data_IF_102095631121
#
_entry.id   IF_102095631121
#
_cell.length_a   1.000
_cell.length_b   1.000
_cell.length_c   1.000
_cell.angle_alpha   90.00
_cell.angle_beta   90.00
_cell.angle_gamma   90.00
#
_symmetry.space_group_name_H-M   'P 1'
#
loop_
_entity.id
_entity.type
_entity.pdbx_description
1 polymer ?
#
# COMPACT_ATOMS: atom_id res chain seq x y z
N UNK A 1 -22.43 5.18 -14.46
CA UNK A 1 -22.21 3.94 -15.66
C UNK A 1 -20.34 3.57 -15.30
N UNK A 2 -20.92 2.15 -15.57
CA UNK A 2 -19.39 1.15 -15.00
C UNK A 2 -18.47 1.64 -16.99
N UNK A 3 -17.65 1.72 -16.40
CA UNK A 3 -16.72 2.24 -17.83
C UNK A 3 -16.36 0.89 -18.60
N UNK A 4 -17.06 1.30 -20.36
CA UNK A 4 -16.75 -0.32 -20.87
C UNK A 4 -15.59 -0.50 -21.23
N UNK A 5 -15.20 -2.07 -21.66
CA UNK A 5 -13.89 -2.40 -22.09
C UNK A 5 -13.62 -2.15 -23.30
N UNK A 6 -14.25 -1.11 -24.01
CA UNK A 6 -14.17 -0.60 -25.64
C UNK A 6 -13.40 0.70 -25.05
N UNK A 7 -14.54 1.37 -23.75
CA UNK A 7 -14.14 2.55 -23.70
C UNK A 7 -12.67 2.75 -22.77
N UNK A 8 -12.69 2.03 -22.16
CA UNK A 8 -11.24 1.63 -20.87
C UNK A 8 -9.92 1.25 -21.92
N UNK A 9 -9.82 0.99 -23.20
CA UNK A 9 -9.19 0.72 -24.36
C UNK A 9 -8.88 2.05 -24.46
N UNK A 10 -10.02 2.67 -25.11
CA UNK A 10 -9.65 4.24 -25.46
C UNK A 10 -8.77 5.09 -24.88
N UNK A 11 -9.20 5.39 -23.44
CA UNK A 11 -8.37 5.97 -22.76
C UNK A 11 -7.39 5.91 -21.89
N UNK A 12 -6.62 3.94 -22.30
CA UNK A 12 -5.43 3.78 -22.25
C UNK A 12 -4.74 4.11 -23.36
N UNK A 13 -4.95 3.99 -24.22
CA UNK A 13 -4.42 4.97 -25.74
C UNK A 13 -4.74 6.10 -25.75
N UNK A 14 -5.34 6.96 -24.88
CA UNK A 14 -5.38 8.07 -25.13
C UNK A 14 -3.92 9.16 -24.06
N UNK A 15 -3.52 10.36 -24.92
CA UNK A 15 -2.79 11.31 -24.13
C UNK A 15 -3.37 12.17 -23.37
N UNK A 16 -4.80 12.02 -23.01
CA UNK A 16 -5.64 13.19 -22.47
C UNK A 16 -5.64 13.00 -21.44
N UNK A 17 -4.52 13.25 -20.35
CA UNK A 17 -4.41 13.02 -19.49
C UNK A 17 -5.21 13.36 -18.41
N UNK A 18 -5.73 14.71 -18.77
CA UNK A 18 -6.68 15.26 -17.79
C UNK A 18 -7.88 15.19 -18.02
N UNK A 19 -8.18 14.46 -19.09
CA UNK A 19 -9.97 14.16 -19.24
C UNK A 19 -9.89 12.72 -18.14
N UNK A 20 -8.94 12.03 -18.88
CA UNK A 20 -8.61 10.73 -17.99
C UNK A 20 -9.03 11.03 -16.17
N UNK A 21 -7.51 11.95 -16.20
CA UNK A 21 -7.47 12.15 -14.71
C UNK A 21 -8.75 12.93 -13.99
N UNK A 22 -10.04 14.04 -14.60
CA UNK A 22 -11.21 13.80 -13.97
C UNK A 22 -12.20 13.10 -14.37
N UNK A 23 -12.00 11.83 -15.19
CA UNK A 23 -12.95 11.00 -15.00
C UNK A 23 -12.61 9.96 -13.51
N UNK A 24 -11.35 9.63 -13.77
CA UNK A 24 -11.48 8.52 -12.32
C UNK A 24 -11.35 9.70 -10.86
N UNK A 25 -11.10 10.85 -11.04
CA UNK A 25 -11.13 11.54 -9.50
C UNK A 25 -13.24 11.77 -9.52
N UNK A 26 -13.79 12.03 -10.67
CA UNK A 26 -15.17 11.90 -10.28
C UNK A 26 -15.84 10.43 -10.12
N UNK A 27 -14.85 9.24 -10.48
CA UNK A 27 -15.68 7.76 -9.62
C UNK A 27 -14.93 7.73 -8.28
N UNK A 28 -13.64 8.33 -7.94
CA UNK A 28 -13.48 8.49 -6.63
C UNK A 28 -14.40 9.22 -5.60
N UNK A 29 -15.02 10.65 -5.85
CA UNK A 29 -15.46 11.41 -5.21
C UNK A 29 -16.83 10.40 -5.23
N UNK A 30 -17.32 9.80 -5.95
CA UNK A 30 -18.60 9.38 -6.01
C UNK A 30 -18.41 7.89 -4.88
N UNK A 31 -17.36 7.25 -4.49
CA UNK A 31 -17.19 6.70 -3.79
C UNK A 31 -16.55 7.03 -2.22
N UNK A 32 -15.75 8.35 -2.42
CA UNK A 32 -15.41 8.59 -1.22
C UNK A 32 -15.47 10.32 -0.68
N UNK A 33 -16.61 10.54 -1.25
CA UNK A 33 -17.05 12.17 -1.17
C UNK A 33 -15.53 12.65 -1.00
N UNK A 34 -15.05 13.89 -0.41
CA UNK A 34 -14.55 14.67 -0.17
C UNK A 34 -13.04 14.19 0.98
N UNK A 35 -13.10 12.85 1.65
CA UNK A 35 -12.55 12.29 2.83
C UNK A 35 -11.66 11.58 1.63
N UNK A 36 -10.08 11.61 2.39
CA UNK A 36 -9.29 11.25 1.75
C UNK A 36 -8.41 10.91 3.15
N UNK A 37 -8.21 9.49 3.57
CA UNK A 37 -7.42 8.87 4.31
C UNK A 37 -5.87 8.63 4.09
N UNK A 38 -4.86 8.68 5.37
CA UNK A 38 -3.65 8.94 5.42
C UNK A 38 -3.21 8.08 7.02
N UNK A 39 -2.01 7.39 6.88
CA UNK A 39 -1.43 6.57 7.68
C UNK A 39 -0.28 7.09 8.06
N UNK A 40 0.41 7.27 9.50
CA UNK A 40 1.75 7.51 9.99
C UNK A 40 2.13 6.06 10.58
N UNK A 41 3.36 5.79 9.65
CA UNK A 41 4.23 4.67 9.76
C UNK A 41 5.44 4.74 10.56
N UNK A 42 5.59 3.99 11.61
CA UNK A 42 6.91 3.26 12.18
C UNK A 42 7.20 2.67 11.80
N UNK A 43 8.67 2.50 10.62
CA UNK A 43 9.04 1.51 10.07
C UNK A 43 10.37 0.93 11.23
N UNK A 44 9.85 -0.43 10.94
CA UNK A 44 11.14 -1.05 11.46
C UNK A 44 11.86 -2.21 10.67
N UNK A 45 13.16 -2.63 10.80
CA UNK A 45 14.00 -3.19 10.33
C UNK A 45 13.50 -4.67 10.66
N UNK A 46 13.61 -5.77 10.06
CA UNK A 46 13.67 -7.35 10.14
C UNK A 46 14.76 -8.02 10.89
N UNK A 47 15.29 -7.13 10.84
CA UNK A 47 16.88 -7.04 11.83
C UNK A 47 16.89 -5.95 12.91
N UNK A 48 17.10 -6.38 14.21
CA UNK A 48 16.81 -5.73 15.13
C UNK A 48 18.46 -4.85 15.12
N UNK A 49 18.18 -3.36 14.96
CA UNK A 49 19.49 -2.48 15.09
C UNK A 49 19.99 -1.82 16.53
N UNK A 50 18.90 -2.54 17.69
CA UNK A 50 18.81 -1.60 18.78
C UNK A 50 17.82 -1.17 19.25
N UNK A 51 17.62 -0.48 20.53
CA UNK A 51 15.93 -0.81 21.12
C UNK A 51 15.40 -0.25 20.50
N UNK A 52 13.88 -0.90 20.38
CA UNK A 52 13.06 -0.47 19.57
C UNK A 52 12.20 1.20 20.34
N UNK A 53 12.50 2.24 19.56
CA UNK A 53 11.75 3.52 19.97
C UNK A 53 10.56 4.11 18.65
N UNK A 54 8.97 4.15 19.30
CA UNK A 54 8.26 4.12 18.89
C UNK A 54 7.85 5.40 18.74
N UNK A 55 7.70 6.41 17.45
CA UNK A 55 6.88 7.77 17.96
C UNK A 55 5.47 7.72 18.94
N UNK A 56 5.40 8.61 19.37
CA UNK A 56 3.81 8.79 20.05
C UNK A 56 2.89 8.98 19.13
N UNK A 57 2.96 9.07 17.99
CA UNK A 57 2.06 9.58 16.82
C UNK A 57 1.85 8.27 15.88
N UNK A 58 2.62 7.38 15.83
CA UNK A 58 2.26 6.08 15.38
C UNK A 58 0.80 5.34 15.02
N UNK A 59 0.64 5.43 14.04
CA UNK A 59 -0.91 4.31 13.59
C UNK A 59 -0.80 3.64 12.74
N UNK A 60 0.81 3.19 12.46
CA UNK A 60 0.88 1.41 11.74
C UNK A 60 2.81 1.31 11.95
N UNK A 61 2.82 0.04 13.16
CA UNK A 61 4.41 -0.10 12.82
C UNK A 61 4.39 -1.29 12.19
N UNK A 62 5.42 -0.81 11.48
CA UNK A 62 6.00 -1.66 9.19
C UNK A 62 7.49 -2.55 10.09
N UNK A 63 7.25 -3.68 9.93
CA UNK A 63 8.30 -4.80 9.82
C UNK A 63 8.66 -4.55 8.14
N UNK A 64 9.87 -4.12 7.94
CA UNK A 64 10.16 -4.24 6.61
C UNK A 64 12.00 -4.63 6.46
N UNK A 65 12.25 -5.39 4.97
CA UNK A 65 12.79 -5.95 4.86
C UNK A 65 12.79 -7.61 5.07
N UNK A 66 13.38 -8.29 4.68
CA UNK A 66 13.39 -10.02 4.22
C UNK A 66 14.18 -10.90 5.60
N UNK A 67 13.76 -11.35 6.08
CA UNK A 67 13.97 -11.89 7.11
C UNK A 67 14.76 -12.91 7.27
N UNK A 68 15.99 -12.96 7.99
CA UNK A 68 16.84 -13.97 7.90
C UNK A 68 16.92 -15.75 8.16
N UNK A 69 15.70 -15.56 8.55
CA UNK A 69 14.94 -17.12 8.99
C UNK A 69 13.72 -17.28 9.10
N UNK A 70 12.94 -18.18 9.60
CA UNK A 70 11.54 -18.36 9.97
C UNK A 70 11.75 -17.77 11.20
N UNK A 71 12.59 -18.34 12.09
CA UNK A 71 12.91 -18.03 13.41
C UNK A 71 13.14 -17.01 13.92
N UNK A 72 13.65 -15.90 12.90
CA UNK A 72 14.26 -14.54 13.56
C UNK A 72 13.01 -13.68 13.56
N UNK A 73 12.20 -14.37 11.95
CA UNK A 73 10.96 -13.92 11.82
C UNK A 73 9.92 -13.73 12.84
N UNK A 74 9.94 -14.70 13.16
CA UNK A 74 8.86 -15.09 14.58
C UNK A 74 9.64 -14.08 15.47
N UNK A 75 10.91 -14.23 16.03
CA UNK A 75 11.21 -13.46 17.50
C UNK A 75 11.09 -12.30 17.26
N UNK A 76 11.21 -11.66 15.99
CA UNK A 76 11.05 -10.42 15.24
C UNK A 76 9.58 -9.64 15.68
N UNK A 77 9.18 -10.23 15.42
CA UNK A 77 7.37 -9.90 15.39
C UNK A 77 7.22 -10.36 16.86
N UNK A 78 7.32 -10.94 17.68
CA UNK A 78 7.02 -10.74 18.67
C UNK A 78 7.61 -9.84 19.79
N UNK A 79 9.07 -9.67 19.52
CA UNK A 79 9.42 -8.14 19.89
C UNK A 79 8.58 -6.84 19.71
N UNK A 80 8.68 -6.99 18.46
CA UNK A 80 7.48 -5.55 17.81
C UNK A 80 6.13 -5.39 18.76
N UNK A 81 5.71 -6.74 18.62
CA UNK A 81 4.20 -6.96 19.50
C UNK A 81 4.30 -6.69 21.13
N UNK A 82 5.12 -6.96 21.80
CA UNK A 82 5.28 -6.24 22.58
C UNK A 82 5.72 -5.02 23.11
N UNK A 83 6.03 -3.99 21.97
CA UNK A 83 6.16 -2.78 22.17
C UNK A 83 5.13 -2.08 21.62
N UNK A 84 4.31 -2.61 20.72
CA UNK A 84 3.75 -2.29 19.80
C UNK A 84 2.20 -1.35 20.72
N UNK A 85 2.27 -1.47 22.29
CA UNK A 85 0.44 -1.21 22.89
C UNK A 85 -0.74 -1.36 21.97
N UNK A 86 -1.05 -1.94 21.30
CA UNK A 86 -2.07 -2.13 20.60
C UNK A 86 -1.87 -1.36 19.24
N UNK A 87 -1.05 -0.73 19.36
CA UNK A 87 -0.80 0.19 17.97
C UNK A 87 -0.43 -1.29 16.66
N UNK A 88 -1.66 -1.30 15.23
CA UNK A 88 -1.56 -2.26 14.37
C UNK A 88 -0.17 -2.64 13.82
N UNK A 89 0.36 -4.02 13.84
CA UNK A 89 1.60 -3.96 13.38
C UNK A 89 1.46 -4.85 11.88
N UNK A 90 1.96 -4.66 11.07
CA UNK A 90 2.49 -5.10 9.76
C UNK A 90 3.56 -5.50 9.75
N UNK A 91 4.11 -6.57 8.42
CA UNK A 91 4.99 -7.28 8.40
C UNK A 91 5.30 -8.06 7.15
N UNK A 92 6.42 -7.51 6.86
CA UNK A 92 7.30 -8.64 5.60
C UNK A 92 6.10 -8.62 4.06
N UNK A 93 7.35 -8.31 3.30
CA UNK A 93 6.19 -9.30 1.64
C UNK A 93 6.16 -10.09 1.99
N UNK A 94 4.87 -10.43 1.05
CA UNK A 94 4.16 -11.77 0.90
C UNK A 94 5.52 -12.49 -0.26
N UNK A 95 5.79 -12.36 -0.80
CA UNK A 95 6.90 -12.73 -1.73
C UNK A 95 8.19 -12.72 -0.76
N UNK A 96 8.38 -11.97 0.28
CA UNK A 96 9.64 -12.68 0.73
C UNK A 96 9.50 -13.81 2.08
N UNK A 97 8.48 -13.64 2.66
CA UNK A 97 7.97 -14.93 2.96
C UNK A 97 7.67 -16.19 2.09
N UNK A 98 7.39 -15.89 0.70
CA UNK A 98 7.34 -17.68 -0.15
C UNK A 98 8.49 -17.36 -0.68
N UNK A 99 9.60 -16.77 -0.48
CA UNK A 99 11.18 -17.44 -0.82
C UNK A 99 11.80 -18.09 0.52
N UNK A 100 11.42 -17.31 1.73
CA UNK A 100 11.63 -17.75 2.90
C UNK A 100 11.22 -19.43 2.87
N UNK A 101 9.93 -19.13 2.60
CA UNK A 101 8.82 -21.07 3.11
C UNK A 101 9.60 -22.02 2.09
N UNK A 102 10.34 -21.34 0.86
CA UNK A 102 10.71 -22.02 -0.03
C UNK A 102 12.27 -22.51 0.47
N UNK A 103 13.21 -21.25 0.71
CA UNK A 103 14.57 -21.63 1.15
C UNK A 103 14.36 -22.68 2.70
N UNK A 104 13.53 -23.03 3.50
CA UNK A 104 13.88 -23.40 4.28
C UNK A 104 12.53 -24.87 4.30
N UNK A 105 12.63 -25.30 3.27
CA UNK A 105 11.06 -26.02 2.90
C UNK A 105 10.19 -26.30 3.48
N UNK A 106 9.54 -25.35 4.20
CA UNK A 106 8.10 -25.31 4.63
C UNK A 106 7.06 -24.59 3.70
N UNK A 107 6.03 -24.89 4.29
CA UNK A 107 5.04 -24.33 3.31
C UNK A 107 4.90 -22.67 4.02
N UNK A 108 4.57 -21.95 2.65
CA UNK A 108 4.09 -20.62 3.14
C UNK A 108 2.93 -20.58 4.44
N UNK A 109 2.09 -21.29 3.91
CA UNK A 109 1.12 -22.01 5.04
C UNK A 109 1.21 -21.81 6.92
N UNK A 110 2.37 -23.38 6.80
CA UNK A 110 2.90 -22.96 8.40
C UNK A 110 3.88 -21.60 8.77
N UNK A 111 4.42 -21.21 7.74
CA UNK A 111 5.33 -20.06 8.07
C UNK A 111 4.42 -18.55 8.59
N UNK A 112 3.16 -18.48 7.92
CA UNK A 112 2.22 -17.58 8.51
C UNK A 112 1.58 -17.66 9.73
N UNK A 113 1.17 -18.90 9.83
CA UNK A 113 0.45 -19.45 10.95
C UNK A 113 1.32 -19.48 12.06
N UNK A 114 2.14 -19.47 11.98
CA UNK A 114 3.36 -18.62 13.26
C UNK A 114 3.34 -17.53 13.61
N UNK A 115 3.55 -16.91 12.38
CA UNK A 115 3.55 -15.51 12.60
C UNK A 115 2.32 -14.77 12.98
N UNK A 116 1.17 -15.54 12.76
CA UNK A 116 0.09 -15.55 13.48
C UNK A 116 0.40 -15.70 15.02
N UNK A 117 0.80 -16.62 15.47
CA UNK A 117 0.89 -17.27 16.61
C UNK A 117 1.79 -16.61 17.03
N UNK A 118 3.21 -15.52 16.34
CA UNK A 118 3.29 -14.71 17.49
C UNK A 118 2.70 -13.17 17.34
N UNK A 119 1.55 -13.33 17.31
CA UNK A 119 0.90 -11.87 17.37
C UNK A 119 0.76 -11.20 16.14
N UNK A 120 1.09 -11.31 14.69
CA UNK A 120 1.08 -10.80 13.37
C UNK A 120 -0.34 -10.95 12.98
N UNK A 121 -0.82 -9.42 13.05
CA UNK A 121 -2.40 -9.71 12.46
C UNK A 121 -2.32 -9.01 10.72
N UNK A 122 -0.98 -8.58 10.45
CA UNK A 122 -1.05 -8.46 8.73
C UNK A 122 0.15 -7.85 8.04
N UNK A 123 -0.04 -8.82 6.84
CA UNK A 123 1.27 -9.35 5.93
C UNK A 123 1.18 -7.39 5.65
N UNK A 124 2.29 -6.76 5.53
CA UNK A 124 2.88 -5.39 5.14
C UNK A 124 2.31 -5.36 3.85
N UNK A 125 2.75 -6.08 2.39
CA UNK A 125 2.28 -5.74 1.18
C UNK A 125 2.89 -7.20 0.64
N UNK A 126 1.84 -7.31 -0.89
CA UNK A 126 2.29 -8.14 -1.40
C UNK A 126 2.39 -7.86 -3.22
N UNK A 127 3.68 -8.38 -3.37
CA UNK A 127 4.07 -7.60 -4.59
C UNK A 127 3.46 -8.58 -5.91
N UNK A 128 2.17 -7.92 -6.75
CA UNK A 128 1.57 -8.90 -7.71
C UNK A 128 2.46 -9.30 -8.54
N UNK A 129 3.55 -8.71 -9.20
CA UNK A 129 4.43 -9.19 -10.24
C UNK A 129 5.77 -9.94 -9.09
N UNK A 130 5.61 -10.41 -8.19
CA UNK A 130 6.87 -11.70 -7.40
C UNK A 130 6.09 -12.39 -7.17
N UNK A 131 5.04 -12.61 -6.96
CA UNK A 131 4.32 -13.85 -5.88
C UNK A 131 4.06 -14.52 -7.15
N UNK A 132 4.62 -16.03 -6.82
CA UNK A 132 4.67 -17.15 -7.97
C UNK A 132 3.12 -17.46 -8.33
N UNK A 133 2.08 -17.33 -7.63
CA UNK A 133 0.48 -17.38 -7.88
C UNK A 133 -0.36 -16.58 -7.05
N UNK A 134 -0.52 -15.18 -7.01
CA UNK A 134 -1.17 -14.46 -6.26
C UNK A 134 -2.26 -14.53 -5.75
N UNK A 135 -2.89 -15.48 -6.69
CA UNK A 135 -4.28 -16.05 -5.52
C UNK A 135 -4.05 -16.74 -4.83
N UNK A 136 -3.51 -18.10 -4.50
CA UNK A 136 -2.91 -18.90 -3.56
C UNK A 136 -2.07 -18.41 -2.80
N UNK A 137 -1.48 -17.61 -2.57
CA UNK A 137 -0.34 -16.76 -1.77
C UNK A 137 -1.41 -15.62 -0.62
N UNK A 138 -2.42 -14.95 -1.31
CA UNK A 138 -3.00 -14.41 -0.51
C UNK A 138 -4.23 -15.34 0.00
N UNK A 139 -5.22 -16.15 -0.03
CA UNK A 139 -5.60 -17.05 0.07
C UNK A 139 -5.30 -18.04 1.08
N UNK A 140 -4.10 -17.89 1.08
CA UNK A 140 -2.64 -18.71 2.24
C UNK A 140 -2.88 -18.07 3.59
N UNK A 141 -2.48 -16.35 3.42
CA UNK A 141 -2.19 -15.80 4.27
C UNK A 141 -3.90 -14.98 4.65
N UNK A 142 -5.42 -15.38 4.05
CA UNK A 142 -6.67 -15.60 5.11
C UNK A 142 -6.95 -16.62 5.91
N UNK A 143 -6.20 -17.71 5.39
CA UNK A 143 -6.51 -18.94 6.16
C UNK A 143 -5.41 -18.80 7.37
N UNK A 144 -4.56 -18.46 7.19
CA UNK A 144 -3.86 -18.61 8.31
C UNK A 144 -4.21 -17.67 9.12
N UNK A 145 -5.17 -16.78 8.87
CA UNK A 145 -6.21 -16.01 10.05
C UNK A 145 -5.16 -14.08 9.24
N UNK A 146 -4.40 -13.89 8.73
CA UNK A 146 -3.59 -12.48 8.48
C UNK A 146 -4.60 -11.88 7.34
N UNK A 147 -4.39 -10.36 7.66
CA UNK A 147 -4.74 -9.83 6.68
C UNK A 147 -3.68 -9.18 5.85
N UNK A 148 -4.03 -8.82 4.92
CA UNK A 148 -3.30 -8.17 3.41
C UNK A 148 -3.15 -7.12 4.01
N UNK A 149 -2.17 -5.85 3.94
CA UNK A 149 -2.46 -4.39 4.14
C UNK A 149 -2.14 -3.69 3.04
N UNK A 150 -2.44 -4.17 1.82
CA UNK A 150 -2.01 -3.57 0.54
C UNK A 150 -1.66 -4.31 -0.24
N UNK A 151 -1.94 -4.27 -2.10
CA UNK A 151 -1.79 -5.25 -2.98
C UNK A 151 -0.77 -4.22 -3.30
N UNK A 152 0.38 -4.68 -3.99
CA UNK A 152 1.43 -3.96 -4.36
C UNK A 152 2.13 -3.84 -6.42
N UNK A 153 2.50 -2.87 -6.52
CA UNK A 153 3.50 -3.70 -8.11
C UNK A 153 4.88 -3.60 -7.51
N UNK A 154 5.67 -4.29 -7.43
CA UNK A 154 7.22 -4.68 -7.71
C UNK A 154 7.84 -3.12 -8.65
N UNK A 155 7.79 -3.62 -9.73
CA UNK A 155 7.97 -3.25 -11.24
C UNK A 155 7.34 -2.69 -12.06
N UNK A 156 7.83 -1.96 -12.94
CA UNK A 156 6.80 -1.81 -14.13
C UNK A 156 7.31 -2.60 -15.55
N UNK A 157 7.09 -3.31 -15.66
CA UNK A 157 7.51 -4.59 -17.05
C UNK A 157 6.71 -3.69 -18.25
N UNK A 158 5.58 -2.89 -18.16
CA UNK A 158 5.39 -2.82 -19.44
C UNK A 158 5.06 -1.49 -19.18
N UNK A 159 4.76 -0.32 -20.36
CA UNK A 159 4.04 1.07 -20.43
C UNK A 159 2.43 1.00 -20.36
N UNK A 160 1.57 -0.56 -20.94
CA UNK A 160 0.39 -0.76 -21.21
C UNK A 160 0.49 -1.09 -19.77
N UNK A 161 -0.74 -0.72 -19.18
CA UNK A 161 -0.96 -0.93 -17.63
C UNK A 161 -2.60 -1.47 -17.97
N UNK A 162 -2.84 -1.74 -18.60
CA UNK A 162 -4.49 -2.56 -18.17
C UNK A 162 -4.50 -4.14 -18.37
N UNK A 163 -3.54 -4.53 -18.75
CA UNK A 163 -3.35 -6.01 -18.71
C UNK A 163 -3.46 -6.30 -17.36
N UNK A 164 -2.12 -5.69 -16.52
CA UNK A 164 -2.21 -5.69 -15.28
C UNK A 164 -3.47 -5.60 -14.13
N UNK A 165 -4.33 -4.11 -14.83
CA UNK A 165 -5.51 -3.68 -13.63
C UNK A 165 -6.54 -4.66 -13.94
N UNK A 166 -6.54 -5.50 -14.99
CA UNK A 166 -7.70 -6.57 -15.15
C UNK A 166 -7.57 -7.78 -14.42
N UNK A 167 -6.03 -8.38 -14.54
CA UNK A 167 -5.57 -9.18 -13.88
C UNK A 167 -5.71 -8.93 -11.87
N UNK A 168 -5.73 -7.29 -11.69
CA UNK A 168 -5.93 -7.22 -10.35
C UNK A 168 -7.12 -7.52 -10.01
N UNK A 169 -7.83 -7.04 -10.71
CA UNK A 169 -9.34 -7.35 -10.80
C UNK A 169 -10.07 -8.12 -10.33
N UNK A 170 -10.00 -9.13 -11.54
CA UNK A 170 -9.74 -10.17 -11.17
C UNK A 170 -9.58 -11.11 -10.47
N UNK A 171 -8.35 -10.99 -9.76
CA UNK A 171 -7.95 -11.83 -8.24
C UNK A 171 -8.46 -11.03 -7.15
N UNK A 172 -9.29 -9.56 -6.92
CA UNK A 172 -9.93 -9.21 -5.99
C UNK A 172 -11.35 -9.69 -6.30
N UNK A 173 -12.10 -10.59 -7.29
CA UNK A 173 -13.02 -10.74 -7.20
C UNK A 173 -12.97 -12.42 -7.09
N UNK A 174 -11.42 -13.41 -7.38
CA UNK A 174 -11.27 -14.66 -6.41
C UNK A 174 -11.15 -14.76 -5.30
N UNK A 175 -10.27 -13.14 -4.55
CA UNK A 175 -9.98 -13.48 -2.91
C UNK A 175 -10.87 -12.57 -1.93
N UNK A 176 -11.64 -11.90 -2.38
CA UNK A 176 -12.57 -10.68 -2.04
C UNK A 176 -11.90 -10.07 -0.91
N UNK A 177 -10.78 -9.87 -0.65
CA UNK A 177 -10.29 -9.25 0.83
C UNK A 177 -9.26 -8.63 0.47
N UNK A 178 -8.67 -8.21 -0.72
CA UNK A 178 -7.86 -6.96 -1.21
C UNK A 178 -8.44 -5.73 -0.88
N UNK A 179 -8.04 -5.05 0.65
CA UNK A 179 -8.83 -3.64 1.31
C UNK A 179 -8.04 -2.35 0.01
N UNK A 180 -6.57 -2.64 -0.10
CA UNK A 180 -6.23 -1.44 -0.99
C UNK A 180 -5.05 -2.12 -1.99
N UNK A 181 -4.92 -1.39 -2.63
CA UNK A 181 -3.81 -1.30 -4.09
C UNK A 181 -3.08 -0.31 -4.42
N UNK A 182 -2.25 -0.48 -4.08
CA UNK A 182 -1.18 0.63 -4.67
C UNK A 182 -0.34 0.48 -6.27
N UNK A 183 -0.82 1.03 -6.96
CA UNK A 183 -0.72 1.00 -8.33
C UNK A 183 0.65 1.20 -8.72
N UNK A 184 1.02 2.12 -8.29
CA UNK A 184 2.90 2.76 -8.87
C UNK A 184 4.01 1.85 -8.06
N UNK A 185 4.68 1.50 -8.86
CA UNK A 185 5.70 0.71 -9.08
C UNK A 185 6.37 1.08 -8.07
N UNK A 186 7.06 0.21 -7.04
CA UNK A 186 7.55 0.55 -5.27
C UNK A 186 9.31 0.66 -5.79
N UNK A 187 10.02 -0.04 -7.13
CA UNK A 187 11.39 -0.23 -7.91
C UNK A 187 11.31 0.62 -9.05
N UNK A 188 12.20 1.71 -9.58
CA UNK A 188 12.14 1.93 -10.66
C UNK A 188 13.13 1.41 -11.21
N UNK A 189 13.69 0.86 -12.67
CA UNK A 189 15.00 0.72 -12.89
C UNK A 189 15.65 2.19 -13.67
N UNK A 190 17.04 2.31 -13.40
CA UNK A 190 17.82 3.62 -13.41
C UNK A 190 18.00 3.79 -15.25
N UNK A 191 17.84 2.64 -15.51
CA UNK A 191 17.56 2.65 -17.23
C UNK A 191 16.37 3.12 -18.07
N UNK A 192 15.37 2.68 -17.20
CA UNK A 192 13.58 3.12 -17.39
C UNK A 192 13.40 3.87 -16.55
N UNK A 193 13.48 4.66 -16.17
CA UNK A 193 12.76 5.79 -15.18
C UNK A 193 11.26 5.70 -15.54
N UNK A 194 9.90 5.36 -14.77
CA UNK A 194 8.92 6.02 -14.96
C UNK A 194 8.73 7.41 -15.16
N UNK A 195 7.89 8.14 -16.15
CA UNK A 195 7.32 9.75 -15.84
C UNK A 195 6.34 9.97 -15.00
N UNK A 196 6.31 11.05 -14.08
CA UNK A 196 5.12 11.68 -13.51
C UNK A 196 4.09 11.48 -14.55
N UNK A 197 4.21 11.44 -16.04
CA UNK A 197 3.00 11.49 -16.67
C UNK A 197 2.12 9.97 -16.64
N UNK A 198 3.49 9.57 -16.68
CA UNK A 198 2.66 7.76 -16.24
C UNK A 198 2.48 7.28 -15.34
N UNK A 199 3.11 7.76 -14.09
CA UNK A 199 2.29 7.58 -12.91
C UNK A 199 1.09 8.18 -12.40
N UNK A 200 0.66 9.25 -12.69
CA UNK A 200 -0.70 9.87 -13.31
C UNK A 200 -1.45 9.17 -13.98
N UNK A 201 -1.30 8.48 -15.08
CA UNK A 201 -2.23 7.69 -16.11
C UNK A 201 -2.45 6.78 -15.50
N UNK A 202 -1.38 5.95 -14.96
CA UNK A 202 -1.61 4.60 -13.97
C UNK A 202 -2.50 4.39 -12.81
N UNK A 203 -2.26 5.75 -11.83
CA UNK A 203 -3.63 6.04 -11.14
C UNK A 203 -4.77 5.81 -11.29
N UNK A 204 -5.22 6.61 -12.43
CA UNK A 204 -6.58 7.42 -13.14
C UNK A 204 -6.84 6.18 -13.35
N UNK A 205 -6.08 5.04 -14.13
CA UNK A 205 -6.70 4.01 -14.96
C UNK A 205 -6.62 2.88 -13.40
N UNK A 206 -6.26 3.36 -12.69
CA UNK A 206 -6.68 1.78 -11.35
C UNK A 206 -7.53 2.09 -10.95
N UNK A 207 -8.21 3.38 -10.99
CA UNK A 207 -9.43 3.81 -10.06
C UNK A 207 -10.34 3.38 -11.44
N UNK A 208 -10.22 3.27 -12.50
CA UNK A 208 -11.51 3.10 -13.76
C UNK A 208 -11.71 2.01 -13.94
N UNK A 209 -10.37 1.18 -13.82
CA UNK A 209 -10.22 -0.51 -14.38
C UNK A 209 -10.48 -1.47 -12.91
N UNK A 210 -9.50 -0.65 -11.86
CA UNK A 210 -9.86 -2.01 -10.51
C UNK A 210 -11.26 -1.06 -9.47
N UNK A 211 -12.62 -1.86 -10.35
CA UNK A 211 -13.74 -1.13 -9.58
C UNK A 211 -14.05 -1.63 -8.18
N UNK A 212 -13.78 -2.91 -8.24
CA UNK A 212 -13.83 -3.38 -6.87
C UNK A 212 -12.64 -3.18 -5.72
N UNK A 213 -11.70 -3.49 -5.59
CA UNK A 213 -10.61 -3.17 -4.60
C UNK A 213 -11.55 -1.58 -3.87
N UNK A 214 -11.72 -1.50 -2.45
CA UNK A 214 -12.17 -0.23 -2.10
C UNK A 214 -10.97 0.84 -2.10
N UNK A 215 -9.98 0.78 -1.57
CA UNK A 215 -8.61 1.81 -2.00
C UNK A 215 -7.84 1.71 -3.02
N UNK A 216 -7.35 2.98 -3.73
CA UNK A 216 -6.49 3.45 -4.39
C UNK A 216 -5.27 4.03 -3.38
N UNK A 217 -4.11 3.42 -3.41
CA UNK A 217 -3.24 4.15 -2.82
C UNK A 217 -2.20 4.72 -3.32
N UNK A 218 -1.53 5.98 -2.83
CA UNK A 218 -0.23 6.57 -3.47
C UNK A 218 0.68 6.50 -1.74
N UNK A 219 1.75 5.75 -2.28
CA UNK A 219 3.01 5.54 -1.01
C UNK A 219 3.94 6.99 -0.65
N UNK A 220 3.67 7.93 0.25
CA UNK A 220 4.56 9.19 0.43
C UNK A 220 5.83 8.85 0.34
N UNK A 221 5.88 7.89 1.35
CA UNK A 221 7.39 7.80 1.30
C UNK A 221 8.47 7.41 0.33
N UNK A 222 7.67 7.00 -1.03
CA UNK A 222 8.24 6.87 -2.52
C UNK A 222 8.32 7.70 -3.01
N UNK A 223 6.97 8.52 -3.60
CA UNK A 223 6.88 9.51 -4.40
C UNK A 223 6.64 10.51 -3.93
N UNK A 224 6.49 11.30 -2.64
CA UNK A 224 6.58 12.32 -2.34
C UNK A 224 5.69 13.15 -2.35
N UNK A 225 5.85 14.46 -1.58
CA UNK A 225 4.32 15.45 -1.46
C UNK A 225 3.69 15.37 -2.80
N UNK A 226 4.53 16.04 -3.81
CA UNK A 226 4.09 16.24 -5.41
C UNK A 226 3.44 16.01 -6.23
N UNK A 227 4.03 14.58 -6.44
CA UNK A 227 2.84 13.28 -7.15
C UNK A 227 2.59 12.93 -6.14
N UNK A 228 2.17 12.47 -4.82
CA UNK A 228 1.20 11.93 -3.63
C UNK A 228 -0.19 13.56 -4.03
N UNK A 229 -0.38 14.52 -4.23
CA UNK A 229 -0.67 15.58 -4.07
C UNK A 229 -1.67 15.00 -5.39
N UNK A 230 -0.91 15.08 -6.56
CA UNK A 230 -1.51 14.78 -7.89
C UNK A 230 -2.22 13.47 -8.02
N UNK A 231 -1.69 13.05 -7.50
CA UNK A 231 -2.29 11.35 -7.19
C UNK A 231 -3.51 11.37 -6.73
N UNK A 232 -3.89 12.24 -5.73
CA UNK A 232 -5.04 12.42 -5.00
C UNK A 232 -6.07 12.71 -6.27
N UNK A 233 -5.55 13.91 -7.33
CA UNK A 233 -6.80 14.83 -8.24
C UNK A 233 -7.07 13.62 -9.07
N UNK A 234 -6.24 12.49 -9.25
CA UNK A 234 -6.43 11.69 -10.17
C UNK A 234 -6.99 10.31 -9.94
N UNK A 235 -7.16 10.12 -8.83
CA UNK A 235 -8.71 9.28 -7.92
C UNK A 235 -7.94 8.16 -7.32
N UNK A 236 -6.55 8.57 -6.30
CA UNK A 236 -6.14 7.94 -5.28
C UNK A 236 -7.17 8.39 -4.00
N UNK A 237 -7.45 7.75 -3.12
CA UNK A 237 -8.08 8.07 -1.80
C UNK A 237 -7.25 8.08 -0.61
N UNK A 238 -6.40 7.30 -1.03
CA UNK A 238 -5.37 7.26 0.49
C UNK A 238 -4.05 7.49 0.39
N UNK A 239 -3.08 8.20 1.40
CA UNK A 239 -1.93 7.68 1.54
C UNK A 239 -1.45 6.81 2.16
N UNK A 240 -0.51 6.45 2.30
CA UNK A 240 0.47 5.18 2.72
C UNK A 240 1.57 6.05 3.22
N UNK A 241 2.39 5.59 4.50
CA UNK A 241 3.63 5.63 4.56
C UNK A 241 3.90 6.96 4.77
N UNK A 242 3.49 7.81 5.80
CA UNK A 242 3.55 9.50 5.88
C UNK A 242 4.46 8.78 7.42
N UNK A 243 5.40 9.47 7.52
CA UNK A 243 6.91 9.12 8.94
C UNK A 243 5.36 9.12 9.92
N UNK A 244 5.71 8.43 10.98
CA UNK A 244 5.17 8.58 12.68
C UNK A 244 6.39 9.18 12.60
N UNK A 245 7.43 9.78 12.87
CA UNK A 245 8.54 10.86 13.56
C UNK A 245 8.13 12.01 12.82
N UNK A 246 7.51 13.36 13.86
CA UNK A 246 7.40 14.32 13.68
C UNK A 246 8.81 14.79 14.05
N UNK A 247 9.99 15.01 13.07
CA UNK A 247 10.77 16.03 13.20
C UNK A 247 10.16 17.63 13.51
N UNK A 248 10.08 18.54 14.33
CA UNK A 248 9.95 19.56 14.70
C UNK A 248 10.71 20.33 14.74
N UNK A 249 12.12 20.04 14.61
CA UNK A 249 13.36 20.66 14.32
C UNK A 249 13.27 22.12 13.39
N UNK A 250 12.08 21.94 12.12
CA UNK A 250 11.83 23.02 11.78
C UNK A 250 10.27 23.84 12.08
N UNK A 251 9.89 23.34 13.52
CA UNK A 251 8.70 23.65 13.58
C UNK A 251 7.41 23.12 13.17
N UNK A 252 6.91 23.17 14.41
CA UNK A 252 5.06 22.46 14.15
C UNK A 252 4.65 22.36 12.74
N UNK A 253 4.35 23.14 12.04
CA UNK A 253 3.73 23.96 10.62
C UNK A 253 4.62 22.40 9.66
N UNK A 254 5.57 22.63 9.57
CA UNK A 254 6.69 21.66 9.00
C UNK A 254 6.78 20.29 9.19
N UNK A 255 6.08 19.88 10.28
CA UNK A 255 6.43 18.37 10.46
C UNK A 255 5.46 17.42 9.48
N UNK A 256 5.60 16.15 9.15
CA UNK A 256 5.03 15.20 8.36
C UNK A 256 3.34 14.96 8.34
N UNK A 257 2.82 15.90 9.93
CA UNK A 257 1.61 15.30 9.56
C UNK A 257 0.44 16.71 8.92
N UNK A 258 1.52 18.09 9.86
CA UNK A 258 0.80 19.05 8.76
C UNK A 258 1.36 19.11 7.59
N UNK A 259 1.91 18.85 7.22
CA UNK A 259 2.46 18.46 5.76
C UNK A 259 1.31 17.64 4.53
N UNK A 260 0.99 17.06 5.31
CA UNK A 260 0.06 15.46 4.79
C UNK A 260 -1.25 16.03 4.43
N UNK A 261 -1.68 16.90 5.75
CA UNK A 261 -2.68 17.91 5.45
C UNK A 261 -2.90 18.75 5.10
N UNK A 262 -2.32 19.46 4.68
CA UNK A 262 -2.00 20.56 3.74
C UNK A 262 -1.75 20.41 2.53
N UNK A 263 -1.09 19.68 2.17
CA UNK A 263 -1.45 18.33 0.63
C UNK A 263 -2.42 17.87 0.30
N UNK A 264 -3.19 17.44 1.14
CA UNK A 264 -4.79 16.67 0.96
C UNK A 264 -5.39 18.21 0.68
N UNK A 265 -5.55 18.72 1.58
CA UNK A 265 -6.41 20.09 1.70
C UNK A 265 -6.39 20.87 0.57
N UNK A 266 -4.70 20.84 -0.39
CA UNK A 266 -4.87 22.17 -1.58
C UNK A 266 -5.59 21.14 -2.92
N UNK A 267 -5.54 19.98 -2.19
CA UNK A 267 -5.66 18.75 -3.57
C UNK A 267 -7.15 19.00 -3.64
N UNK A 268 -7.71 19.86 -2.64
CA UNK A 268 -9.49 20.17 -2.72
C UNK A 268 -10.19 19.03 -1.48
N UNK A 269 -9.38 18.48 -0.71
CA UNK A 269 -10.16 17.03 -0.18
C UNK A 269 -9.69 17.26 1.24
N UNK A 270 -10.69 16.32 2.26
CA UNK A 270 -10.43 16.39 3.53
C UNK A 270 -9.73 15.02 3.84
N UNK A 271 -8.38 15.62 4.73
CA UNK A 271 -7.53 14.47 5.65
C UNK A 271 -8.10 13.91 6.42
N UNK A 272 -8.15 12.55 6.81
CA UNK A 272 -8.89 11.80 7.99
C UNK A 272 -7.55 10.87 8.03
N UNK A 273 -7.07 11.05 9.39
CA UNK A 273 -6.06 9.97 9.73
C UNK A 273 -6.52 8.63 10.14
N UNK A 274 -5.63 7.15 9.54
CA UNK A 274 -6.68 6.06 9.81
C UNK A 274 -5.47 4.91 10.73
N UNK A 275 -5.47 4.48 11.43
CA UNK A 275 -4.71 2.92 11.50
C UNK A 275 -4.07 2.14 10.31
N UNK A 276 -3.48 1.25 10.99
CA UNK A 276 -3.32 -0.06 10.01
C UNK A 276 -4.17 -0.40 10.01
N UNK A 277 -5.36 -0.94 10.66
CA UNK A 277 -6.47 -1.26 10.71
C UNK A 277 -7.56 -0.99 9.24
N UNK A 278 -7.28 0.43 9.11
CA UNK A 278 -7.90 1.58 7.99
C UNK A 278 -9.12 1.66 8.77
N UNK A 279 -8.85 1.80 9.94
CA UNK A 279 -9.82 2.50 11.30
C UNK A 279 -9.37 4.14 11.51
N UNK A 280 -10.39 5.32 11.20
CA UNK A 280 -10.13 6.29 11.41
C UNK A 280 -9.74 6.52 12.83
N UNK A 281 -8.28 7.06 13.05
CA UNK A 281 -7.93 7.50 14.81
C UNK A 281 -8.38 8.76 14.95
N UNK A 282 -8.97 8.49 16.12
CA UNK A 282 -9.99 10.24 16.81
C UNK A 282 -8.53 10.84 16.94
N UNK A 283 -9.27 12.20 16.08
CA UNK A 283 -8.21 13.29 16.15
C UNK A 283 -8.33 14.15 17.85
#
# INVERSE_FOLDING_TARGET
MPVTNAELTTLAASHDIINLGMRADQVRRRRHGTRTTFVRVASVPAEPRGPLVLPSATGEIRIGGAPASRQAAVERVREVIAASRGIPVSAFSLADLELLATRESVTLRSLLEDLRAAGLELVADAPYDLLHDPRRSIEEANIAGLTLARLTVHRSSSPDTLPLLKAVTELQRSVAVIRAFAPLARTTSPSMPTTGYEDVKRVALARLVVDNVPSIQVDWALYGPKLAQIALTVGADDVDGVSAEDDMTEGRRRGPLEEIRRNIRAAGLEPVERNGRFEAVAG
#
